data_IF_586420919552
#
_entry.id   IF_586420919552
#
_cell.length_a   1.000
_cell.length_b   1.000
_cell.length_c   1.000
_cell.angle_alpha   90.00
_cell.angle_beta   90.00
_cell.angle_gamma   90.00
#
_symmetry.space_group_name_H-M   'P 1'
#
loop_
_entity.id
_entity.type
_entity.pdbx_description
1 polymer ?
#
# COMPACT_ATOMS: atom_id res chain seq x y z
N UNK A 1 7.60 25.34 -2.27
CA UNK A 1 6.58 24.53 -1.80
C UNK A 1 5.03 25.48 -1.78
N UNK A 2 3.92 24.88 -2.19
CA UNK A 2 2.81 25.83 -2.05
C UNK A 2 1.98 25.74 -0.45
N UNK A 3 2.77 26.65 -0.12
CA UNK A 3 1.57 26.69 1.85
C UNK A 3 0.60 27.81 1.57
N UNK A 4 -0.04 27.95 0.56
CA UNK A 4 -1.30 28.75 0.44
C UNK A 4 -2.60 28.77 1.14
N UNK A 5 -2.57 27.53 1.73
CA UNK A 5 -3.77 27.02 2.72
C UNK A 5 -3.58 26.72 4.24
N UNK A 6 -1.83 27.53 4.57
CA UNK A 6 -1.89 27.57 5.54
C UNK A 6 -2.69 29.07 6.19
N UNK A 7 -2.59 29.17 7.70
CA UNK A 7 -3.44 30.57 8.05
C UNK A 7 -2.99 31.62 7.67
N UNK A 8 -3.19 32.72 7.63
CA UNK A 8 -2.56 33.95 6.84
C UNK A 8 -1.83 34.52 8.31
N UNK A 9 -2.13 34.37 9.38
CA UNK A 9 -0.95 34.50 10.41
C UNK A 9 0.44 33.61 10.53
N UNK A 10 0.61 32.66 9.77
CA UNK A 10 1.79 31.74 9.86
C UNK A 10 2.74 31.57 9.16
N UNK A 11 4.11 32.28 9.44
CA UNK A 11 5.42 32.49 8.96
C UNK A 11 5.26 31.79 7.91
N UNK A 12 5.26 30.78 7.25
CA UNK A 12 5.17 30.15 5.97
C UNK A 12 4.14 30.06 4.88
N UNK A 13 3.15 31.32 5.43
CA UNK A 13 1.87 31.65 4.66
C UNK A 13 2.55 32.18 3.61
N UNK A 14 2.16 31.36 1.98
CA UNK A 14 2.75 32.40 0.78
C UNK A 14 2.14 32.20 -0.45
N UNK A 15 1.06 32.98 -0.86
CA UNK A 15 0.05 33.40 -1.66
C UNK A 15 0.37 33.08 -2.92
N UNK A 16 1.58 33.37 -3.39
CA UNK A 16 2.43 33.39 -5.00
C UNK A 16 2.84 32.64 -5.35
N UNK A 17 2.77 31.22 -4.47
CA UNK A 17 3.37 30.00 -5.20
C UNK A 17 1.94 29.31 -5.20
N UNK A 18 0.99 29.57 -5.16
CA UNK A 18 -0.74 28.59 -5.10
C UNK A 18 -1.16 28.29 -6.24
N UNK A 19 -0.94 26.73 -6.55
CA UNK A 19 -1.10 25.69 -7.76
C UNK A 19 0.01 26.70 -8.65
N UNK A 20 1.29 26.48 -8.70
CA UNK A 20 2.43 27.38 -9.33
C UNK A 20 2.96 26.05 -10.15
N UNK A 21 3.11 25.40 -11.44
CA UNK A 21 3.75 24.54 -11.99
C UNK A 21 5.30 24.27 -11.10
N UNK A 22 5.39 23.32 -10.91
CA UNK A 22 7.22 23.15 -10.22
C UNK A 22 7.45 23.33 -8.65
N UNK A 23 6.27 23.66 -8.05
CA UNK A 23 6.27 23.49 -6.83
C UNK A 23 5.85 22.25 -5.88
N UNK A 24 6.15 21.64 -4.71
CA UNK A 24 5.46 20.90 -4.17
C UNK A 24 4.23 21.30 -3.40
N UNK A 25 2.98 20.99 -3.28
CA UNK A 25 1.55 21.10 -2.91
C UNK A 25 1.70 20.28 -1.55
N UNK A 26 0.75 21.19 -0.58
CA UNK A 26 0.48 20.59 0.71
C UNK A 26 -0.50 19.75 0.26
N UNK A 27 -0.67 18.37 0.58
CA UNK A 27 -2.03 17.33 0.45
C UNK A 27 -2.67 17.40 1.21
N UNK A 28 -2.40 17.76 2.78
CA UNK A 28 -3.18 17.90 3.50
C UNK A 28 -3.98 19.20 3.84
N UNK A 29 -3.84 19.97 3.09
CA UNK A 29 -4.41 21.75 3.50
C UNK A 29 -4.26 22.26 4.45
N UNK A 30 -2.89 22.43 5.31
CA UNK A 30 -2.67 22.78 6.74
C UNK A 30 -3.25 22.02 7.49
N UNK A 31 -3.89 20.71 7.35
CA UNK A 31 -3.91 20.09 8.45
C UNK A 31 -2.59 19.13 9.06
N UNK A 32 -3.18 18.35 10.06
CA UNK A 32 -2.08 17.53 10.66
C UNK A 32 -2.49 15.99 10.22
N UNK A 33 -1.41 15.30 9.91
CA UNK A 33 -1.38 13.68 9.90
C UNK A 33 -1.21 13.15 11.04
N UNK A 34 -1.95 12.97 11.97
CA UNK A 34 -1.70 12.01 13.12
C UNK A 34 -1.20 10.71 13.29
N UNK A 35 -1.89 9.36 12.29
CA UNK A 35 -1.75 8.03 12.18
C UNK A 35 -1.56 7.86 10.77
N UNK A 36 -0.52 7.38 10.12
CA UNK A 36 -0.33 6.83 9.31
C UNK A 36 -0.08 5.13 9.12
N UNK A 37 -0.67 4.26 7.87
CA UNK A 37 0.05 3.17 8.11
C UNK A 37 0.14 2.79 6.16
N UNK A 38 0.83 1.68 6.15
CA UNK A 38 1.36 1.29 4.90
C UNK A 38 1.56 0.09 4.96
N UNK A 39 0.68 -0.28 3.83
CA UNK A 39 0.49 -2.05 3.69
C UNK A 39 1.73 -2.36 2.73
N UNK A 40 1.56 -1.43 1.17
CA UNK A 40 2.00 -1.70 0.18
C UNK A 40 2.55 -0.86 -0.53
N UNK A 41 3.45 -0.54 -1.75
CA UNK A 41 3.21 0.55 -2.80
C UNK A 41 1.92 1.17 -2.99
N UNK A 42 1.63 2.39 -2.82
CA UNK A 42 0.21 2.59 -3.44
C UNK A 42 -1.13 2.19 -2.81
N UNK A 43 -0.87 1.47 -1.48
CA UNK A 43 -1.62 1.62 -0.66
C UNK A 43 -1.32 1.43 0.79
N UNK A 44 -2.29 2.38 1.27
CA UNK A 44 -2.23 2.92 2.54
C UNK A 44 -3.10 3.75 3.02
N UNK A 45 -2.95 4.39 4.98
CA UNK A 45 -4.63 4.83 4.96
C UNK A 45 -3.97 6.20 6.10
N UNK A 46 -4.43 7.02 6.34
CA UNK A 46 -3.93 7.76 7.35
C UNK A 46 -4.74 8.72 8.08
N UNK A 47 -4.78 9.07 8.99
CA UNK A 47 -5.68 9.73 9.86
C UNK A 47 -5.39 11.27 9.85
N UNK A 48 -6.08 12.05 9.38
CA UNK A 48 -5.94 13.74 9.37
C UNK A 48 -6.98 14.42 10.81
N UNK A 49 -5.84 14.83 11.60
CA UNK A 49 -6.78 16.09 12.62
C UNK A 49 -7.08 17.15 11.77
N UNK A 50 -7.91 17.73 11.83
CA UNK A 50 -8.98 19.52 11.35
C UNK A 50 -8.53 20.07 12.27
N UNK A 51 -7.07 20.92 12.04
CA UNK A 51 -6.95 21.86 13.18
C UNK A 51 -8.38 23.13 13.29
N UNK A 52 -7.99 23.77 14.63
CA UNK A 52 -9.02 24.30 15.21
C UNK A 52 -9.65 25.68 14.30
N UNK A 53 -8.43 26.07 13.21
CA UNK A 53 -8.97 26.93 12.56
C UNK A 53 -9.21 27.11 11.16
N UNK A 54 -9.48 25.21 10.69
CA UNK A 54 -9.70 24.58 9.58
C UNK A 54 -10.77 23.12 9.94
N UNK A 55 -12.05 23.86 10.01
CA UNK A 55 -13.21 23.29 9.97
C UNK A 55 -13.51 22.29 9.42
N UNK A 56 -12.85 21.69 7.71
CA UNK A 56 -13.24 20.98 7.20
C UNK A 56 -12.47 20.53 6.62
N UNK A 57 -11.85 18.70 6.34
CA UNK A 57 -11.43 17.88 5.96
C UNK A 57 -10.34 17.11 6.68
N UNK A 58 -11.13 17.10 8.09
CA UNK A 58 -10.40 15.65 9.00
C UNK A 58 -11.11 14.54 8.62
N UNK A 59 -10.40 13.59 9.09
CA UNK A 59 -10.27 11.99 8.87
C UNK A 59 -9.80 10.91 8.04
N UNK A 60 -10.19 10.13 8.38
CA UNK A 60 -9.20 8.62 7.33
C UNK A 60 -9.34 8.93 5.82
N UNK A 61 -8.39 8.96 5.64
CA UNK A 61 -7.74 8.89 4.03
C UNK A 61 -7.24 7.57 3.94
N UNK A 62 -7.98 6.57 2.61
CA UNK A 62 -7.38 5.60 2.38
C UNK A 62 -6.97 5.88 1.19
N UNK A 63 -5.67 4.81 0.55
CA UNK A 63 -5.50 4.78 -1.02
C UNK A 63 -5.27 3.80 -0.97
N UNK A 64 -6.35 2.62 -1.93
CA UNK A 64 -5.90 1.21 -2.48
C UNK A 64 -5.58 1.13 -4.11
N UNK A 65 -4.42 0.67 -4.68
CA UNK A 65 -4.51 0.55 -5.87
C UNK A 65 -5.11 -0.68 -6.46
N UNK A 66 -6.35 -0.20 -7.28
CA UNK A 66 -7.37 -1.46 -7.86
C UNK A 66 -8.58 -1.53 -7.36
N UNK A 67 -8.78 -0.80 -6.13
CA UNK A 67 -10.08 -0.86 -5.49
C UNK A 67 -10.56 0.46 -6.31
N UNK A 68 -11.98 0.10 -6.01
CA UNK A 68 -12.73 1.44 -6.32
C UNK A 68 -13.22 2.08 -5.07
N UNK A 69 -13.41 3.41 -5.58
CA UNK A 69 -13.82 4.47 -4.45
C UNK A 69 -15.04 4.13 -3.51
N UNK A 70 -16.25 3.64 -3.62
CA UNK A 70 -17.08 2.84 -3.13
C UNK A 70 -16.70 2.05 -2.00
N UNK A 71 -15.67 1.13 -2.35
CA UNK A 71 -15.57 0.14 -1.66
C UNK A 71 -14.60 0.51 -0.51
N UNK A 72 -13.36 1.62 -0.80
CA UNK A 72 -12.84 2.00 0.11
C UNK A 72 -13.70 2.78 1.13
N UNK A 73 -14.71 3.73 0.74
CA UNK A 73 -15.30 4.19 1.33
C UNK A 73 -16.41 3.92 2.23
N UNK A 74 -16.80 2.47 2.18
CA UNK A 74 -18.18 2.02 2.50
C UNK A 74 -17.46 0.96 3.53
N UNK A 75 -16.24 0.15 2.96
CA UNK A 75 -15.92 -1.24 3.98
C UNK A 75 -13.84 -1.24 3.96
N UNK A 76 -13.59 -0.24 3.78
CA UNK A 76 -12.40 0.17 4.78
C UNK A 76 -12.24 1.21 5.19
N UNK A 77 -11.16 0.58 6.53
CA UNK A 77 -11.15 1.30 7.88
C UNK A 77 -9.74 1.52 7.72
N UNK A 78 -9.33 2.92 8.70
CA UNK A 78 -7.83 3.41 8.67
C UNK A 78 -7.64 1.75 9.98
N UNK A 79 -8.28 1.42 11.13
CA UNK A 79 -7.91 0.49 11.93
C UNK A 79 -8.47 -1.24 11.13
N UNK A 80 -8.80 -1.62 10.41
CA UNK A 80 -8.47 -2.62 9.59
C UNK A 80 -7.10 -2.75 8.80
N UNK A 81 -6.81 -1.33 8.20
CA UNK A 81 -5.45 -1.42 8.01
C UNK A 81 -4.27 -2.11 9.21
N UNK A 82 -4.30 -1.55 10.00
CA UNK A 82 -3.31 -1.66 11.51
C UNK A 82 -3.80 -2.56 11.73
N UNK A 83 -4.75 -3.88 11.76
CA UNK A 83 -5.33 -5.34 12.08
C UNK A 83 -4.25 -5.95 10.63
N UNK A 84 -4.63 -5.70 9.47
CA UNK A 84 -3.88 -6.51 8.48
C UNK A 84 -2.24 -6.39 8.24
N UNK A 85 -2.30 -5.16 8.86
CA UNK A 85 -0.23 -4.78 9.07
C UNK A 85 0.39 -6.15 10.24
N UNK A 86 -0.33 -6.20 11.32
CA UNK A 86 0.26 -7.07 12.59
C UNK A 86 -0.20 -8.38 12.43
N UNK A 87 -1.83 -8.61 11.22
CA UNK A 87 -1.93 -10.21 11.39
C UNK A 87 -2.96 -10.56 12.39
N UNK A 88 -3.78 -9.49 12.85
CA UNK A 88 -4.77 -9.50 13.71
C UNK A 88 -6.01 -10.11 12.64
N UNK A 89 -6.44 -11.02 13.89
CA UNK A 89 -7.86 -11.69 13.26
C UNK A 89 -9.72 -10.39 13.01
N UNK A 90 -10.21 -10.97 12.05
CA UNK A 90 -11.22 -10.19 11.81
C UNK A 90 -11.52 -9.26 10.82
N UNK A 91 -10.35 -9.19 9.51
CA UNK A 91 -10.16 -8.48 8.37
C UNK A 91 -10.85 -9.28 7.65
N UNK A 92 -11.76 -8.78 6.40
CA UNK A 92 -12.53 -9.37 5.59
C UNK A 92 -11.26 -8.92 4.63
N UNK A 93 -10.31 -10.55 3.94
CA UNK A 93 -9.29 -9.56 3.51
C UNK A 93 -10.09 -9.56 1.27
N UNK A 94 -11.39 -9.81 1.07
CA UNK A 94 -11.61 -9.47 0.01
C UNK A 94 -13.15 -9.34 0.16
N UNK A 95 -13.23 -8.19 -1.17
CA UNK A 95 -14.16 -7.58 -1.16
C UNK A 95 -15.37 -7.50 -2.92
N UNK A 96 -16.24 -7.35 -3.19
CA UNK A 96 -16.72 -7.35 -4.02
C UNK A 96 -16.32 -5.84 -4.79
N UNK A 97 -15.34 -5.97 -5.78
CA UNK A 97 -16.08 -4.20 -6.72
C UNK A 97 -16.87 -4.44 -7.51
N UNK A 98 -17.95 -3.64 -8.02
CA UNK A 98 -19.30 -3.54 -8.56
C UNK A 98 -18.62 -2.57 -9.67
N UNK A 99 -18.87 -2.91 -10.84
CA UNK A 99 -18.42 -1.74 -11.95
C UNK A 99 -19.52 -1.99 -13.07
N UNK A 100 -19.73 -1.30 -13.72
CA UNK A 100 -20.74 -1.19 -15.08
C UNK A 100 -19.70 -1.06 -16.03
N UNK A 101 -19.61 -1.23 -17.24
CA UNK A 101 -18.33 -1.82 -17.99
C UNK A 101 -19.32 -2.05 -19.52
N UNK A 102 -19.06 -1.17 -20.46
CA UNK A 102 -19.32 -1.55 -22.11
C UNK A 102 -18.47 -2.67 -22.63
N UNK A 103 -19.21 -3.81 -23.35
CA UNK A 103 -18.45 -4.74 -24.05
C UNK A 103 -19.20 -5.14 -25.36
N UNK A 104 -18.75 -4.58 -27.07
CA UNK A 104 -19.35 -4.50 -28.22
C UNK A 104 -20.77 -3.79 -28.04
N UNK A 105 -20.89 -2.19 -27.04
CA UNK A 105 -21.90 -1.39 -26.97
C UNK A 105 -22.77 -2.04 -26.08
N UNK A 106 -22.78 -3.39 -25.07
CA UNK A 106 -23.32 -3.61 -24.61
C UNK A 106 -23.19 -3.34 -23.26
N UNK A 107 -23.83 -2.39 -22.13
CA UNK A 107 -23.73 -2.53 -20.95
C UNK A 107 -24.13 -3.28 -20.20
N UNK A 108 -23.04 -3.91 -19.14
CA UNK A 108 -23.20 -4.72 -17.87
C UNK A 108 -22.65 -4.54 -16.69
N UNK A 109 -23.08 -5.13 -15.73
CA UNK A 109 -22.71 -4.86 -14.54
C UNK A 109 -21.62 -5.76 -14.08
N UNK A 110 -20.07 -5.90 -13.88
CA UNK A 110 -19.67 -6.47 -13.38
C UNK A 110 -19.26 -6.70 -12.09
N UNK A 111 -19.20 -7.81 -11.26
CA UNK A 111 -18.24 -7.62 -9.96
C UNK A 111 -17.15 -8.84 -9.91
N UNK A 112 -15.85 -8.68 -9.48
CA UNK A 112 -15.02 -8.89 -9.19
C UNK A 112 -14.67 -8.41 -7.72
N UNK A 113 -14.42 -10.13 -7.10
CA UNK A 113 -13.99 -10.61 -5.94
C UNK A 113 -12.21 -10.27 -6.27
N UNK A 114 -12.31 -8.82 -5.13
CA UNK A 114 -10.61 -8.47 -5.39
C UNK A 114 -10.13 -8.43 -3.61
N UNK A 115 -8.74 -8.72 -3.52
CA UNK A 115 -8.45 -8.34 -2.51
C UNK A 115 -7.85 -7.57 -2.09
N UNK A 116 -8.29 -6.60 -0.84
CA UNK A 116 -8.66 -5.27 -0.64
C UNK A 116 -7.05 -5.03 0.43
N UNK A 117 -6.99 -5.87 1.36
CA UNK A 117 -6.41 -5.88 2.55
C UNK A 117 -4.72 -6.76 1.86
N UNK A 118 -3.39 -6.49 2.14
CA UNK A 118 -2.39 -6.95 1.86
C UNK A 118 -1.15 -6.50 1.85
N UNK A 119 -0.66 -6.80 3.14
CA UNK A 119 0.91 -6.42 3.63
C UNK A 119 1.83 -6.97 3.19
N UNK A 120 1.41 -8.00 2.09
CA UNK A 120 2.63 -8.69 1.05
C UNK A 120 3.16 -7.54 0.45
N UNK A 121 4.36 -7.41 0.38
CA UNK A 121 4.98 -6.48 -0.54
C UNK A 121 6.39 -6.94 -1.26
N UNK A 122 6.31 -7.37 -2.66
CA UNK A 122 6.35 -8.18 -3.89
C UNK A 122 8.34 -7.42 -4.09
N UNK A 123 8.87 -6.52 -3.82
CA UNK A 123 9.63 -5.74 -3.55
C UNK A 123 11.17 -5.50 -2.87
N UNK A 124 10.41 -6.32 -1.57
CA UNK A 124 11.35 -6.06 -0.40
C UNK A 124 11.15 -7.20 0.81
N UNK A 125 11.78 -7.61 1.48
CA UNK A 125 11.35 -8.74 2.54
C UNK A 125 11.49 -7.49 3.72
N UNK A 126 10.27 -8.24 3.97
CA UNK A 126 9.45 -7.82 5.66
C UNK A 126 9.48 -8.62 6.64
N UNK A 127 10.47 -7.99 7.54
CA UNK A 127 11.13 -8.44 9.06
C UNK A 127 9.95 -9.20 9.95
N UNK A 128 10.02 -9.92 10.59
CA UNK A 128 9.37 -10.12 11.96
C UNK A 128 8.58 -9.44 12.44
N UNK A 129 8.87 -8.83 12.60
CA UNK A 129 8.28 -7.58 13.50
C UNK A 129 7.27 -6.36 12.49
N UNK A 130 6.71 -6.73 11.50
CA UNK A 130 5.84 -6.28 10.39
C UNK A 130 6.12 -4.55 9.89
N UNK A 131 7.47 -4.48 10.28
CA UNK A 131 7.29 -2.67 9.97
C UNK A 131 9.09 -2.84 9.30
N UNK A 132 10.07 -3.20 9.70
CA UNK A 132 11.30 -3.05 9.11
C UNK A 132 11.36 -4.20 7.88
N UNK A 133 11.88 -3.12 7.12
CA UNK A 133 11.40 -4.31 5.37
C UNK A 133 13.55 -3.91 4.88
N UNK A 134 13.80 -5.25 4.16
CA UNK A 134 14.96 -5.04 3.71
C UNK A 134 14.97 -5.55 2.06
N UNK A 135 15.99 -4.76 1.20
CA UNK A 135 15.68 -5.10 0.27
C UNK A 135 16.03 -7.13 -0.40
N UNK A 136 15.83 -7.26 -1.11
CA UNK A 136 15.80 -8.63 -2.10
C UNK A 136 17.77 -8.87 -2.08
N UNK A 137 18.42 -9.70 -1.73
CA UNK A 137 19.71 -9.58 -1.37
C UNK A 137 20.27 -9.17 -0.44
N UNK A 138 19.64 -8.55 0.59
CA UNK A 138 20.70 -8.10 1.79
C UNK A 138 20.79 -8.87 2.30
N UNK A 139 22.81 -8.67 3.19
CA UNK A 139 23.40 -9.59 3.69
C UNK A 139 22.62 -10.05 4.92
N UNK A 140 21.56 -9.55 5.66
CA UNK A 140 20.91 -10.04 6.86
C UNK A 140 20.11 -10.93 6.66
N UNK A 141 19.50 -11.08 5.04
CA UNK A 141 18.93 -12.03 4.83
C UNK A 141 19.27 -13.50 5.21
N UNK A 142 18.96 -14.02 5.72
CA UNK A 142 19.13 -15.62 5.97
C UNK A 142 18.87 -16.16 4.61
N UNK A 143 19.80 -16.75 3.53
CA UNK A 143 19.07 -17.24 2.30
C UNK A 143 18.29 -18.22 2.84
N UNK A 144 17.18 -18.45 2.26
CA UNK A 144 16.03 -19.59 2.31
C UNK A 144 16.60 -20.32 1.34
N UNK A 145 17.78 -21.82 2.58
CA UNK A 145 17.90 -23.11 1.44
C UNK A 145 16.35 -23.15 1.41
N UNK A 146 15.81 -23.17 0.34
CA UNK A 146 14.88 -23.91 -0.67
C UNK A 146 14.87 -25.43 -0.96
N UNK A 147 16.07 -25.96 -0.68
CA UNK A 147 16.30 -26.82 -1.16
C UNK A 147 15.77 -28.20 -0.24
N UNK A 148 15.78 -28.04 1.16
CA UNK A 148 14.93 -28.77 1.97
C UNK A 148 13.55 -29.32 1.38
N UNK A 149 12.95 -28.28 0.87
CA UNK A 149 11.45 -28.48 0.85
C UNK A 149 11.31 -29.42 -0.37
N UNK A 150 12.00 -29.08 -1.47
CA UNK A 150 12.32 -29.55 -3.05
C UNK A 150 12.73 -31.02 -3.15
N UNK A 151 13.43 -31.44 -1.77
CA UNK A 151 14.25 -33.19 -2.02
C UNK A 151 12.96 -33.65 -1.06
N UNK A 152 12.06 -33.24 -0.43
CA UNK A 152 10.55 -33.74 0.55
C UNK A 152 9.78 -34.15 -0.95
N UNK A 153 9.57 -33.00 -1.92
CA UNK A 153 8.68 -33.87 -3.04
C UNK A 153 9.58 -34.50 -4.08
N UNK A 154 10.39 -35.66 -3.79
CA UNK A 154 11.38 -36.57 -4.44
C UNK A 154 12.13 -36.14 -5.23
N UNK A 155 12.66 -35.21 -5.64
CA UNK A 155 13.55 -34.89 -6.51
C UNK A 155 14.70 -34.98 -6.18
N UNK A 156 15.20 -36.20 -6.65
CA UNK A 156 16.83 -35.49 -6.13
C UNK A 156 17.41 -35.27 -7.05
N UNK A 157 18.00 -33.94 -6.90
CA UNK A 157 18.26 -33.24 -7.77
C UNK A 157 20.05 -33.38 -7.54
N UNK A 158 20.84 -33.06 -8.86
CA UNK A 158 21.99 -32.64 -9.03
C UNK A 158 22.97 -31.45 -8.23
N UNK A 159 23.89 -31.27 -7.87
CA UNK A 159 24.50 -30.02 -7.57
C UNK A 159 24.89 -28.92 -8.69
N UNK A 160 24.69 -29.55 -9.80
CA UNK A 160 24.82 -28.71 -11.17
C UNK A 160 23.57 -28.22 -11.39
N UNK A 161 22.10 -29.10 -11.29
CA UNK A 161 20.82 -28.77 -11.51
C UNK A 161 20.84 -27.50 -10.63
N UNK A 162 21.05 -27.67 -9.15
CA UNK A 162 21.21 -26.83 -8.04
C UNK A 162 21.15 -25.21 -8.43
N UNK A 163 22.27 -25.31 -9.28
CA UNK A 163 23.13 -24.03 -9.43
C UNK A 163 22.49 -23.36 -10.82
N UNK A 164 22.08 -24.58 -11.76
CA UNK A 164 21.15 -23.56 -13.11
C UNK A 164 19.62 -23.08 -12.37
N UNK A 165 19.14 -23.90 -11.64
CA UNK A 165 17.84 -23.25 -10.98
C UNK A 165 18.04 -22.33 -10.24
N UNK A 166 19.04 -22.03 -9.29
CA UNK A 166 19.40 -20.64 -8.25
C UNK A 166 19.49 -19.52 -9.42
N UNK A 167 20.39 -20.01 -10.84
CA UNK A 167 20.53 -18.69 -12.19
C UNK A 167 19.15 -18.85 -12.43
N UNK A 168 18.15 -19.16 -12.55
CA UNK A 168 16.84 -19.15 -13.35
C UNK A 168 16.35 -18.34 -12.39
N UNK A 169 15.91 -18.77 -10.80
CA UNK A 169 15.38 -17.82 -10.14
C UNK A 169 15.58 -16.56 -9.68
N UNK A 170 17.36 -16.71 -9.96
CA UNK A 170 17.52 -14.85 -9.67
C UNK A 170 17.02 -14.70 -10.73
N UNK A 171 16.82 -14.64 -12.11
CA UNK A 171 16.48 -14.30 -13.24
C UNK A 171 15.26 -14.09 -13.59
N UNK A 172 14.51 -14.55 -12.81
CA UNK A 172 12.84 -14.38 -13.20
C UNK A 172 12.15 -13.33 -11.91
N UNK A 173 13.02 -13.06 -10.71
CA UNK A 173 12.83 -12.24 -9.78
C UNK A 173 13.44 -10.83 -10.00
#
# INVERSE_FOLDING_TARGET
>A
MDTANLPSGHPCYVVDRKKSPGYFSDEVDANIITEFCALRAKSYAFNVYAGPEVRVGGGEKIKAKGIRSHVVKNHMTLEDHRKCLFGEEGVELYRDNVSIKSFNHQLMTIKTKKLTYNSYDDKRVVLEDKINTLAHGHYSIEEDDIWPELEEDGGNWNEEEKGLMIGLLHYIT
#
